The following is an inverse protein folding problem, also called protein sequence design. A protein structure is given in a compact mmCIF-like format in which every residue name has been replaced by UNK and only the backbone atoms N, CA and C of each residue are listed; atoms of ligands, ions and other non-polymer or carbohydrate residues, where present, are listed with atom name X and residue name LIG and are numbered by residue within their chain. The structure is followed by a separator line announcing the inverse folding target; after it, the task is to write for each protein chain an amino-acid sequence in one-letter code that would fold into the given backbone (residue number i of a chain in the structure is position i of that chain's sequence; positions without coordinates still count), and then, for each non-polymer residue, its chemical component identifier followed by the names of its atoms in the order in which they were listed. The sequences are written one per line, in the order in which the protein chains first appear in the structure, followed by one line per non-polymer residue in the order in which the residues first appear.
data_IF_004324228412
#
_entry.id   IF_004324228412
#
_cell.length_a   1.000
_cell.length_b   1.000
_cell.length_c   1.000
_cell.angle_alpha   90.00
_cell.angle_beta   90.00
_cell.angle_gamma   90.00
#
_symmetry.space_group_name_H-M   'P 1'
#
loop_
_entity.id
_entity.type
_entity.pdbx_description
1 polymer ?
#
# COMPACT_ATOMS: atom_id res chain seq x y z
N UNK A 1 -21.61 31.47 -13.33
CA UNK A 1 -22.58 30.42 -12.32
C UNK A 1 -21.58 29.31 -11.94
N UNK A 2 -21.07 29.35 -10.61
CA UNK A 2 -20.13 28.92 -9.66
C UNK A 2 -20.50 27.37 -9.85
N UNK A 3 -20.63 26.36 -9.83
CA UNK A 3 -21.24 25.17 -9.26
C UNK A 3 -19.90 24.88 -8.26
N UNK A 4 -20.08 24.52 -7.05
CA UNK A 4 -19.48 24.21 -5.40
C UNK A 4 -19.78 22.81 -6.06
N UNK A 5 -18.22 21.92 -6.04
CA UNK A 5 -18.31 20.64 -5.71
C UNK A 5 -18.87 20.45 -4.30
N UNK A 6 -19.41 18.96 -3.83
CA UNK A 6 -19.96 18.49 -2.63
C UNK A 6 -18.62 17.93 -1.67
N UNK A 7 -18.16 18.27 -0.73
CA UNK A 7 -17.70 18.11 0.16
C UNK A 7 -17.84 16.84 0.95
N UNK A 8 -16.62 16.06 0.56
CA UNK A 8 -16.66 14.32 0.80
C UNK A 8 -16.73 14.49 2.45
N UNK A 9 -17.63 14.03 3.29
CA UNK A 9 -17.46 14.24 4.68
C UNK A 9 -17.30 12.82 4.88
N UNK A 10 -15.88 12.82 4.98
CA UNK A 10 -15.49 11.21 5.94
C UNK A 10 -16.24 11.49 7.43
N UNK A 11 -16.57 9.58 7.01
CA UNK A 11 -16.67 9.25 8.63
C UNK A 11 -15.85 8.50 9.24
N UNK A 12 -15.70 8.76 10.61
CA UNK A 12 -14.61 8.15 11.70
C UNK A 12 -14.97 7.08 11.36
N UNK A 13 -13.98 5.93 11.32
CA UNK A 13 -14.40 4.64 11.40
C UNK A 13 -13.75 4.19 13.14
N UNK A 14 -14.74 3.03 13.01
CA UNK A 14 -14.58 2.54 14.61
C UNK A 14 -13.05 1.84 15.23
N UNK A 15 -13.16 2.15 16.54
CA UNK A 15 -12.18 1.69 17.15
C UNK A 15 -11.48 0.02 17.37
N UNK A 16 -10.56 -0.56 16.11
CA UNK A 16 -10.64 -2.04 16.18
C UNK A 16 -9.48 -2.03 17.49
N UNK A 17 -9.20 -1.93 18.14
CA UNK A 17 -8.39 -2.59 19.18
C UNK A 17 -8.01 -4.65 19.17
N UNK A 18 -7.55 -4.96 18.31
CA UNK A 18 -6.99 -6.08 18.20
C UNK A 18 -5.36 -6.28 17.72
N UNK A 19 -4.62 -6.51 19.59
CA UNK A 19 -3.61 -6.75 19.68
C UNK A 19 -2.78 -7.93 18.36
N UNK A 20 -1.44 -8.14 18.36
CA UNK A 20 -1.06 -8.75 17.76
C UNK A 20 -0.87 -9.73 18.87
N UNK A 21 -1.34 -10.61 18.60
CA UNK A 21 -1.33 -12.19 19.40
C UNK A 21 -0.32 -12.98 18.17
N UNK A 22 0.97 -12.90 18.42
CA UNK A 22 1.56 -14.31 17.81
C UNK A 22 0.74 -15.64 17.84
N UNK A 23 1.46 -16.47 16.32
CA UNK A 23 0.54 -17.75 16.78
C UNK A 23 0.82 -18.51 17.97
N UNK A 24 -0.18 -19.37 18.36
CA UNK A 24 -0.18 -20.28 19.87
C UNK A 24 0.80 -21.03 19.69
N UNK A 25 2.27 -21.01 20.60
CA UNK A 25 2.58 -22.16 20.27
C UNK A 25 2.21 -23.19 20.93
N UNK A 26 2.63 -24.82 20.53
CA UNK A 26 2.10 -25.66 21.25
C UNK A 26 2.51 -25.79 22.98
N UNK A 27 1.20 -26.18 23.48
CA UNK A 27 1.39 -26.35 24.77
C UNK A 27 2.50 -27.34 25.35
N UNK A 28 3.49 -27.18 26.10
CA UNK A 28 4.67 -27.31 26.76
C UNK A 28 3.52 -28.41 27.83
N UNK A 29 4.23 -29.62 28.16
CA UNK A 29 4.25 -30.44 29.29
C UNK A 29 4.02 -29.84 30.96
N UNK A 30 3.55 -30.05 31.60
CA UNK A 30 3.29 -29.60 32.72
C UNK A 30 4.62 -29.86 33.49
N UNK A 31 5.51 -28.30 33.83
CA UNK A 31 6.31 -28.19 34.59
C UNK A 31 6.70 -26.56 34.88
N UNK A 32 6.01 -26.52 36.26
CA UNK A 32 6.47 -24.86 36.82
C UNK A 32 6.49 -24.07 36.36
N UNK A 33 5.46 -23.15 36.50
CA UNK A 33 4.78 -22.06 36.38
C UNK A 33 6.00 -20.81 37.08
N UNK A 34 7.21 -20.19 36.51
CA UNK A 34 7.70 -19.25 36.18
C UNK A 34 7.09 -18.63 35.37
N UNK A 35 6.47 -17.29 36.56
CA UNK A 35 5.96 -15.89 35.77
C UNK A 35 6.41 -15.16 34.88
N UNK A 36 6.83 -15.14 33.88
CA UNK A 36 6.88 -14.57 33.17
C UNK A 36 6.76 -12.85 33.49
N UNK A 37 7.43 -12.02 33.65
CA UNK A 37 7.02 -10.67 33.97
C UNK A 37 6.43 -10.71 32.12
N UNK A 38 5.09 -9.52 32.67
CA UNK A 38 4.75 -8.83 30.96
C UNK A 38 5.62 -7.70 30.56
N UNK A 39 6.73 -8.41 29.52
CA UNK A 39 7.31 -7.58 29.32
C UNK A 39 6.29 -6.78 28.20
N UNK A 40 6.26 -5.22 28.29
CA UNK A 40 5.46 -4.58 27.24
C UNK A 40 6.27 -4.70 25.86
N UNK A 41 5.30 -5.30 25.32
CA UNK A 41 5.72 -5.49 23.69
C UNK A 41 6.03 -3.76 23.13
N UNK A 42 6.86 -3.84 22.47
CA UNK A 42 7.53 -2.41 21.91
C UNK A 42 5.94 -1.94 21.22
N UNK A 43 5.23 -0.81 21.34
CA UNK A 43 4.07 -0.38 20.66
C UNK A 43 4.65 -0.03 19.31
N UNK A 44 5.63 -0.13 18.47
CA UNK A 44 5.94 0.13 17.48
C UNK A 44 6.10 -0.72 16.39
N UNK A 45 5.30 -1.88 16.40
CA UNK A 45 4.79 -3.32 15.54
C UNK A 45 3.34 -2.98 15.11
N UNK A 46 3.39 -2.66 13.61
CA UNK A 46 1.71 -2.89 12.83
C UNK A 46 1.50 -3.95 12.59
N UNK A 47 0.42 -4.27 12.68
CA UNK A 47 -0.15 -6.28 11.59
C UNK A 47 -0.25 -5.49 10.23
N UNK A 48 0.85 -6.51 10.07
CA UNK A 48 0.69 -6.22 8.08
C UNK A 48 0.04 -7.58 7.63
N UNK A 49 -1.02 -8.01 8.39
CA UNK A 49 -1.51 -9.36 7.89
C UNK A 49 -1.14 -10.99 8.68
N UNK A 50 -0.72 -11.88 8.24
CA UNK A 50 -0.20 -12.87 9.11
C UNK A 50 1.36 -12.59 9.82
N UNK A 51 1.78 -11.68 9.30
CA UNK A 51 3.20 -11.02 9.75
C UNK A 51 3.24 -9.67 10.59
N UNK A 52 4.10 -9.15 11.64
CA UNK A 52 4.38 -8.36 12.02
C UNK A 52 5.53 -7.38 11.13
N UNK A 53 4.82 -6.17 10.68
CA UNK A 53 5.62 -5.18 10.09
C UNK A 53 6.11 -3.87 11.27
N UNK A 54 7.42 -3.79 11.01
CA UNK A 54 7.92 -2.61 11.29
C UNK A 54 7.13 -1.29 10.74
N UNK A 55 6.32 -0.28 11.72
CA UNK A 55 5.47 0.88 11.52
C UNK A 55 6.13 1.95 10.60
N UNK A 56 7.61 1.91 10.07
CA UNK A 56 8.30 2.69 8.96
C UNK A 56 9.54 1.70 8.32
N UNK A 57 8.82 1.97 7.38
CA UNK A 57 9.68 1.62 5.85
C UNK A 57 9.47 0.10 5.69
N UNK A 58 8.38 -0.39 6.16
CA UNK A 58 7.57 -1.40 5.65
C UNK A 58 7.10 -1.42 3.86
N UNK A 59 7.74 -2.23 3.36
CA UNK A 59 6.88 -2.66 1.63
C UNK A 59 5.59 -2.43 1.51
N UNK A 60 4.65 -2.01 0.66
CA UNK A 60 3.52 -1.99 0.50
C UNK A 60 3.59 -3.73 -0.23
N UNK A 61 3.92 -4.16 -1.05
CA UNK A 61 4.13 -5.59 -1.22
C UNK A 61 4.15 -6.51 0.15
N UNK A 62 5.01 -6.41 1.01
CA UNK A 62 4.50 -6.86 2.35
C UNK A 62 3.55 -6.92 3.13
N UNK A 63 2.39 -6.34 2.42
CA UNK A 63 1.17 -6.38 3.25
C UNK A 63 0.34 -7.49 2.39
N UNK A 64 -0.04 -8.48 3.23
CA UNK A 64 -0.39 -9.94 2.88
C UNK A 64 -2.45 -9.49 2.99
N UNK A 65 -2.82 -8.63 3.79
CA UNK A 65 -3.94 -8.20 3.95
C UNK A 65 -4.92 -7.23 3.64
N UNK A 66 -5.75 -7.62 2.58
CA UNK A 66 -6.67 -6.42 2.03
C UNK A 66 -6.74 -5.11 3.09
N UNK A 67 -7.88 -5.43 3.99
CA UNK A 67 -7.98 -4.49 5.28
C UNK A 67 -7.32 -4.15 5.61
N UNK A 68 -5.79 -4.33 5.78
CA UNK A 68 -4.40 -3.42 6.27
C UNK A 68 -4.30 -2.57 5.06
N UNK A 69 -3.91 -3.27 3.36
CA UNK A 69 -3.59 -2.24 2.94
C UNK A 69 -4.40 -1.37 2.37
N UNK A 70 -5.75 -1.29 2.75
CA UNK A 70 -6.51 -0.04 2.70
C UNK A 70 -6.02 1.17 3.64
N UNK A 71 -6.12 0.70 4.56
CA UNK A 71 -5.12 1.47 5.92
C UNK A 71 -4.21 1.60 6.01
N UNK A 72 -2.62 1.18 5.25
CA UNK A 72 -1.17 1.05 4.83
C UNK A 72 -1.00 2.56 5.78
N UNK A 73 -1.36 3.43 5.10
CA UNK A 73 -0.85 4.84 5.21
C UNK A 73 -1.24 5.56 6.40
N UNK A 74 -2.31 5.23 7.14
CA UNK A 74 -2.93 5.36 8.22
C UNK A 74 -2.01 4.30 9.31
N UNK A 75 -1.82 3.44 9.72
CA UNK A 75 -1.23 2.02 10.29
C UNK A 75 0.12 2.04 10.12
N UNK A 76 0.89 2.32 8.77
CA UNK A 76 1.89 1.68 8.98
C UNK A 76 2.88 2.95 8.17
N UNK A 77 2.18 3.63 7.12
CA UNK A 77 3.03 4.96 7.08
C UNK A 77 3.11 4.76 5.67
N UNK A 78 2.95 3.63 4.86
CA UNK A 78 3.01 3.63 3.40
C UNK A 78 2.10 3.90 2.55
N UNK A 79 2.44 4.58 2.02
CA UNK A 79 1.42 5.07 0.63
C UNK A 79 1.19 3.88 -0.22
N UNK A 80 -0.32 3.20 -0.73
CA UNK A 80 -0.66 2.43 -1.21
C UNK A 80 -1.32 2.52 -2.37
N UNK A 81 -2.00 1.83 -3.49
CA UNK A 81 -2.44 1.80 -4.31
C UNK A 81 -3.99 1.41 -4.25
N UNK A 82 -4.36 0.75 -3.33
CA UNK A 82 -5.05 -0.11 -2.78
C UNK A 82 -4.68 -2.04 -3.36
N UNK A 83 -5.82 -2.62 -2.89
CA UNK A 83 -5.72 -4.25 -3.51
C UNK A 83 -6.30 -4.72 -4.86
N UNK A 84 -4.94 -5.17 -5.33
CA UNK A 84 -5.33 -6.12 -6.38
C UNK A 84 -5.01 -7.77 -6.24
N UNK A 85 -5.16 -8.00 -5.48
CA UNK A 85 -4.65 -9.36 -4.79
C UNK A 85 -3.21 -9.73 -4.17
N UNK A 86 -2.56 -8.27 -4.56
CA UNK A 86 -1.45 -8.09 -3.10
C UNK A 86 -1.86 -6.34 -3.01
N UNK A 87 -1.09 -6.26 -1.69
CA UNK A 87 -0.79 -4.71 -1.63
C UNK A 87 -0.63 -3.63 -2.60
N UNK A 88 -0.67 -2.81 -3.31
CA UNK A 88 -0.45 -2.03 -4.30
C UNK A 88 0.75 -1.33 -4.17
N UNK A 89 1.98 -1.03 -4.32
CA UNK A 89 2.69 0.18 -4.32
C UNK A 89 2.74 1.09 -4.88
N UNK A 90 2.87 2.20 -5.21
CA UNK A 90 2.59 3.56 -6.22
C UNK A 90 4.07 3.28 -7.38
N UNK A 91 3.85 3.00 -7.88
CA UNK A 91 4.30 2.09 -9.32
C UNK A 91 4.69 0.89 -10.03
N UNK A 92 4.12 0.26 -9.22
CA UNK A 92 3.92 -1.41 -8.74
C UNK A 92 2.37 -1.46 -9.93
N UNK A 93 1.82 -0.57 -10.06
CA UNK A 93 -0.07 -1.03 -10.84
C UNK A 93 0.52 -1.69 -12.15
N UNK A 94 1.70 -0.65 -13.15
CA UNK A 94 1.50 -0.88 -14.29
C UNK A 94 1.99 -2.17 -15.00
N UNK A 95 3.65 -2.02 -14.43
CA UNK A 95 4.30 -3.47 -14.74
C UNK A 95 4.06 -4.57 -14.52
N UNK A 96 2.81 -4.87 -13.92
CA UNK A 96 2.23 -6.22 -14.03
C UNK A 96 0.96 -6.35 -14.87
N UNK A 97 0.27 -5.73 -14.95
CA UNK A 97 -1.00 -5.40 -15.57
C UNK A 97 -1.12 -5.89 -16.91
N UNK A 98 0.12 -6.25 -17.76
CA UNK A 98 0.08 -6.80 -18.95
C UNK A 98 -0.26 -8.48 -18.74
N UNK A 99 0.35 -8.88 -17.78
CA UNK A 99 0.58 -10.18 -17.32
C UNK A 99 -0.84 -10.31 -16.28
N UNK A 100 -1.56 -9.65 -15.74
CA UNK A 100 -3.14 -9.69 -15.05
C UNK A 100 -3.83 -9.92 -15.99
N UNK A 101 -4.25 -8.78 -16.78
CA UNK A 101 -5.25 -8.03 -17.50
C UNK A 101 -5.17 -8.07 -19.16
N UNK A 102 -3.77 -8.26 -19.33
CA UNK A 102 -3.61 -8.07 -20.58
C UNK A 102 -3.65 -7.06 -21.46
N UNK A 103 -3.40 -6.43 -20.65
CA UNK A 103 -3.51 -4.74 -20.86
C UNK A 103 -1.91 -4.14 -20.77
N UNK A 104 -1.59 -3.55 -22.47
CA UNK A 104 -0.39 -2.90 -22.49
C UNK A 104 -0.26 -1.24 -21.03
N UNK A 105 0.54 -1.34 -20.64
CA UNK A 105 0.87 -0.28 -20.38
C UNK A 105 2.46 0.51 -20.48
N UNK A 106 2.05 1.78 -21.03
CA UNK A 106 3.34 2.43 -21.33
C UNK A 106 3.99 2.53 -19.66
N UNK A 107 3.45 2.29 -19.07
CA UNK A 107 3.99 2.99 -17.12
C UNK A 107 3.35 3.83 -16.38
N UNK A 108 3.59 4.00 -15.43
CA UNK A 108 2.99 5.04 -14.07
C UNK A 108 2.74 6.48 -14.81
N UNK A 109 1.53 7.04 -14.68
CA UNK A 109 1.56 8.20 -15.04
C UNK A 109 2.04 9.07 -14.12
N UNK A 110 1.78 8.95 -12.32
CA UNK A 110 2.03 9.89 -11.27
C UNK A 110 0.08 9.55 -10.32
N UNK A 111 -0.39 9.34 -11.38
CA UNK A 111 -2.00 9.38 -10.92
C UNK A 111 -2.74 7.88 -11.82
N UNK A 112 -2.49 7.71 -12.50
CA UNK A 112 -2.82 6.27 -13.34
C UNK A 112 -2.12 5.29 -14.04
N UNK A 113 -2.56 4.27 -14.99
CA UNK A 113 -1.33 4.03 -15.62
C UNK A 113 -1.94 4.47 -17.15
N UNK A 114 -0.56 4.61 -18.04
CA UNK A 114 -0.59 4.72 -19.07
C UNK A 114 -0.62 3.72 -20.00
N UNK A 115 -1.77 4.52 -21.19
CA UNK A 115 -1.57 3.22 -22.47
C UNK A 115 -0.56 3.67 -23.13
N UNK A 116 0.73 2.91 -24.34
CA UNK A 116 1.45 3.49 -25.23
C UNK A 116 0.98 4.76 -25.89
N UNK A 117 -0.43 5.14 -26.03
CA UNK A 117 -1.05 5.39 -26.88
C UNK A 117 -1.27 7.30 -25.71
N UNK A 118 -1.31 6.82 -24.89
CA UNK A 118 -1.79 7.96 -24.29
C UNK A 118 -0.82 9.43 -24.15
N UNK A 119 -1.68 10.59 -23.86
CA UNK A 119 -0.86 12.01 -23.68
C UNK A 119 0.32 12.33 -22.91
N UNK A 120 1.46 12.67 -23.09
CA UNK A 120 2.10 12.88 -22.00
C UNK A 120 1.55 13.92 -21.13
N UNK A 121 0.46 14.75 -21.18
CA UNK A 121 -0.24 15.96 -19.92
C UNK A 121 -1.32 14.79 -19.38
N UNK A 122 -1.18 13.54 -19.18
CA UNK A 122 -1.33 12.51 -18.38
C UNK A 122 -0.55 12.17 -17.26
N UNK A 123 0.39 12.55 -17.47
CA UNK A 123 1.66 12.33 -16.18
C UNK A 123 1.77 13.85 -15.69
N UNK A 124 1.57 13.53 -14.23
CA UNK A 124 0.68 14.48 -13.15
C UNK A 124 2.63 14.93 -12.59
N UNK A 125 3.41 13.64 -12.82
CA UNK A 125 4.19 13.42 -11.57
C UNK A 125 5.85 14.47 -12.63
N UNK A 126 5.92 15.19 -11.88
CA UNK A 126 7.05 16.33 -12.76
C UNK A 126 8.49 15.27 -13.57
N UNK A 127 9.21 14.48 -12.39
CA UNK A 127 10.16 13.76 -12.32
C UNK A 127 9.75 12.50 -13.89
N UNK A 128 8.83 12.06 -13.83
CA UNK A 128 8.64 10.92 -14.85
C UNK A 128 7.96 11.87 -16.15
N UNK A 129 7.40 13.21 -16.21
CA UNK A 129 7.39 13.84 -17.43
C UNK A 129 8.66 14.34 -18.06
N UNK A 130 9.70 14.84 -17.60
CA UNK A 130 10.83 14.80 -17.76
C UNK A 130 11.91 14.10 -17.98
N UNK A 131 11.48 12.44 -17.78
CA UNK A 131 12.04 11.52 -18.34
C UNK A 131 10.77 10.61 -19.60
N UNK A 132 9.75 11.04 -19.67
CA UNK A 132 9.00 10.11 -20.20
C UNK A 132 9.50 9.64 -21.58
N UNK A 133 10.04 10.25 -22.52
CA UNK A 133 10.40 9.68 -23.55
C UNK A 133 11.76 8.63 -23.51
N UNK A 134 12.28 8.53 -22.31
CA UNK A 134 13.45 7.22 -22.33
C UNK A 134 12.71 6.22 -20.91
N UNK A 135 11.81 6.92 -20.50
CA UNK A 135 10.85 5.50 -19.73
C UNK A 135 9.66 5.32 -20.43
N UNK A 136 8.95 5.82 -21.13
CA UNK A 136 7.76 5.44 -21.28
C UNK A 136 7.61 5.88 -23.20
N UNK A 137 8.69 5.82 -23.80
CA UNK A 137 8.76 6.17 -25.09
C UNK A 137 7.25 7.06 -25.31
N UNK A 138 7.31 8.02 -24.65
CA UNK A 138 6.08 9.50 -25.33
C UNK A 138 6.57 10.58 -24.36
N UNK A 139 6.63 11.30 -25.98
CA UNK A 139 7.44 12.71 -26.18
C UNK A 139 6.53 13.83 -25.33
N UNK A 140 7.05 14.31 -24.47
CA UNK A 140 6.67 15.32 -23.25
C UNK A 140 7.38 16.50 -23.82
N UNK A 141 6.85 17.40 -23.67
CA UNK A 141 6.84 19.08 -24.26
C UNK A 141 7.83 19.69 -23.38
N UNK A 142 7.78 19.56 -21.91
CA UNK A 142 8.78 20.27 -20.82
C UNK A 142 7.90 21.23 -20.66
#
# INVERSE_FOLDING_TARGET
MLRRSPSCRRRPPPRLRTACRGPAHPRPVQGHTLRVPRRQLPRDLGQGGSACLPRRGAKAESITDPAICEQALMLLGVETLGWGGKCLAPGAACGDSKARFGLTCAGWGGSSCLAPDDSARLITNKTICENSMAWLGIPSQG
#
